data_IF_063992354763
#
_entry.id   IF_063992354763
#
_cell.length_a   1.000
_cell.length_b   1.000
_cell.length_c   1.000
_cell.angle_alpha   90.00
_cell.angle_beta   90.00
_cell.angle_gamma   90.00
#
_symmetry.space_group_name_H-M   'P 1'
#
loop_
_entity.id
_entity.type
_entity.pdbx_description
1 polymer ?
#
# COMPACT_ATOMS: atom_id res chain seq x y z
N UNK A 1 -14.44 28.11 33.22
CA UNK A 1 -13.31 27.08 33.14
C UNK A 1 -12.54 27.57 32.50
N UNK A 2 -11.14 27.99 32.52
CA UNK A 2 -10.49 28.12 31.62
C UNK A 2 -10.11 27.08 30.37
N UNK A 3 -10.23 27.87 29.73
CA UNK A 3 -9.43 27.00 28.74
C UNK A 3 -8.57 26.65 28.72
N UNK A 4 -8.05 25.19 28.24
CA UNK A 4 -7.09 24.73 28.16
C UNK A 4 -6.14 25.22 26.63
N UNK A 5 -5.23 26.10 26.69
CA UNK A 5 -4.83 25.61 25.32
C UNK A 5 -3.93 24.91 24.88
N UNK A 6 -4.96 23.82 24.09
CA UNK A 6 -4.23 22.79 23.51
C UNK A 6 -3.50 22.94 22.84
N UNK A 7 -1.71 22.65 22.53
CA UNK A 7 -1.00 22.49 21.30
C UNK A 7 -1.76 21.73 20.43
N UNK A 8 -2.21 22.13 18.88
CA UNK A 8 -2.84 21.11 18.17
C UNK A 8 -1.85 21.24 17.06
N UNK A 9 -0.75 21.35 17.05
CA UNK A 9 0.74 21.18 16.38
C UNK A 9 1.13 19.85 16.46
N UNK A 10 0.89 19.04 17.51
CA UNK A 10 1.32 17.54 18.17
C UNK A 10 0.24 16.56 17.86
N UNK A 11 -1.00 17.05 17.02
CA UNK A 11 -2.34 16.39 17.14
C UNK A 11 -2.77 16.31 15.47
N UNK A 12 -3.10 15.17 14.93
CA UNK A 12 -4.12 14.84 13.71
C UNK A 12 -5.41 15.49 13.93
N UNK A 13 -5.33 16.68 12.72
CA UNK A 13 -6.41 17.23 12.18
C UNK A 13 -7.61 16.97 10.98
N UNK A 14 -8.54 16.94 10.50
CA UNK A 14 -9.12 16.60 9.37
C UNK A 14 -9.42 17.53 8.47
N UNK A 15 -8.38 18.70 8.52
CA UNK A 15 -9.47 19.27 7.32
C UNK A 15 -7.57 20.30 6.89
N UNK A 16 -6.70 19.44 7.19
CA UNK A 16 -5.48 20.12 6.67
C UNK A 16 -4.23 19.00 6.44
N UNK A 17 -3.51 19.46 5.59
CA UNK A 17 -1.98 18.02 4.90
C UNK A 17 -1.99 18.15 6.29
N UNK A 18 -1.16 17.55 6.70
CA UNK A 18 -0.45 16.62 7.52
C UNK A 18 0.88 15.35 6.97
N UNK A 19 1.90 15.92 8.22
CA UNK A 19 3.38 14.98 7.49
C UNK A 19 2.83 13.83 9.37
N UNK A 20 3.12 13.25 8.89
CA UNK A 20 2.89 11.92 10.24
C UNK A 20 4.25 11.45 10.30
N UNK A 21 5.37 11.43 10.87
CA UNK A 21 6.24 10.95 11.35
C UNK A 21 6.71 9.45 12.59
N UNK A 22 7.46 8.54 11.99
CA UNK A 22 7.60 7.20 12.97
C UNK A 22 6.44 6.47 12.76
N UNK A 23 6.81 5.07 13.08
CA UNK A 23 5.94 3.85 13.24
C UNK A 23 4.77 4.02 13.48
N UNK A 24 3.59 3.59 12.58
CA UNK A 24 2.42 3.84 12.55
C UNK A 24 1.70 2.49 11.99
N UNK A 25 0.78 1.80 13.43
CA UNK A 25 0.20 0.54 13.19
C UNK A 25 -1.16 1.08 13.20
N UNK A 26 -1.92 0.34 12.05
CA UNK A 26 -3.14 0.58 11.99
C UNK A 26 -4.05 -0.80 12.62
N UNK A 27 -4.76 -0.85 12.97
CA UNK A 27 -5.01 -2.74 13.39
C UNK A 27 -6.77 -2.91 13.07
N UNK A 28 -7.43 -1.87 12.11
CA UNK A 28 -8.34 -1.70 11.84
C UNK A 28 -8.17 -1.61 9.88
N UNK A 29 -8.85 -2.24 8.95
CA UNK A 29 -8.68 -1.58 7.86
C UNK A 29 -8.68 -0.11 7.17
N UNK A 30 -7.98 0.48 6.82
CA UNK A 30 -7.39 1.87 6.04
C UNK A 30 -8.37 1.97 4.85
N UNK A 31 -9.14 2.78 4.44
CA UNK A 31 -9.74 3.39 3.25
C UNK A 31 -9.32 4.92 2.88
N UNK A 32 -8.86 4.71 1.66
CA UNK A 32 -8.57 6.21 1.01
C UNK A 32 -9.04 6.24 -0.02
N UNK A 33 -9.01 7.51 -0.66
CA UNK A 33 -9.31 7.60 -2.35
C UNK A 33 -8.15 7.35 -3.20
N UNK A 34 -6.94 6.82 -2.56
CA UNK A 34 -5.81 7.17 -3.26
C UNK A 34 -4.44 6.96 -2.41
N UNK A 35 -3.53 5.86 -3.09
CA UNK A 35 -2.38 5.28 -2.01
C UNK A 35 -1.23 5.73 -3.20
N UNK A 36 -0.71 6.81 -2.96
CA UNK A 36 0.90 7.23 -3.36
C UNK A 36 1.74 6.82 -2.84
N UNK A 37 2.68 6.14 -3.54
CA UNK A 37 4.26 6.44 -2.57
C UNK A 37 5.11 7.19 -3.48
N UNK A 38 5.30 8.10 -2.14
CA UNK A 38 6.14 8.92 -2.55
C UNK A 38 7.99 8.45 -3.22
N UNK A 39 8.18 9.59 -4.59
CA UNK A 39 9.37 9.21 -5.31
C UNK A 39 8.98 7.48 -6.11
N UNK A 40 7.98 7.07 -6.47
CA UNK A 40 7.84 5.85 -7.26
C UNK A 40 7.65 6.41 -8.60
N UNK A 41 8.19 5.19 -9.52
CA UNK A 41 7.96 5.53 -11.19
C UNK A 41 6.35 5.19 -11.54
N UNK A 42 6.26 5.85 -12.64
CA UNK A 42 4.87 5.87 -13.14
C UNK A 42 3.91 4.42 -13.06
N UNK A 43 4.65 3.14 -13.92
CA UNK A 43 3.87 2.34 -13.72
C UNK A 43 4.16 1.06 -12.84
N UNK A 44 3.63 1.96 -11.64
CA UNK A 44 3.39 0.72 -10.44
C UNK A 44 2.58 0.25 -9.65
N UNK A 45 2.56 -0.98 -9.14
CA UNK A 45 1.70 -1.81 -8.19
C UNK A 45 2.03 -1.33 -6.96
N UNK A 46 1.45 -1.05 -5.74
CA UNK A 46 1.86 -0.88 -4.52
C UNK A 46 1.37 -1.89 -3.98
N UNK A 47 2.37 -3.04 -3.29
CA UNK A 47 2.17 -4.13 -2.61
C UNK A 47 1.76 -3.75 -1.06
N UNK A 48 1.18 -4.13 -0.47
CA UNK A 48 0.34 -4.45 0.98
C UNK A 48 2.11 -4.74 2.18
N UNK A 49 3.29 -5.42 1.60
CA UNK A 49 4.28 -5.56 1.89
C UNK A 49 5.02 -4.56 1.96
N UNK A 50 4.64 -3.27 1.64
CA UNK A 50 5.79 -1.63 1.39
C UNK A 50 6.69 -1.74 0.05
N UNK A 51 6.31 -2.89 -0.67
CA UNK A 51 7.08 -2.90 -2.27
C UNK A 51 6.70 -2.25 -3.12
N UNK A 52 7.18 -2.43 -4.53
CA UNK A 52 6.62 -2.06 -5.55
C UNK A 52 6.73 -3.40 -6.46
N UNK A 53 5.73 -3.43 -7.53
CA UNK A 53 6.05 -4.36 -8.75
C UNK A 53 6.15 -3.41 -10.18
N UNK A 54 6.85 -3.12 -10.94
CA UNK A 54 6.30 -2.80 -12.56
C UNK A 54 4.98 -3.53 -12.53
N UNK A 55 3.85 -2.98 -13.37
CA UNK A 55 2.83 -3.59 -13.40
C UNK A 55 3.33 -4.52 -14.81
N UNK A 56 3.81 -3.95 -15.79
CA UNK A 56 4.44 -4.75 -16.52
C UNK A 56 5.20 -6.33 -16.44
N UNK A 57 5.58 -6.33 -15.30
CA UNK A 57 6.55 -7.77 -15.03
C UNK A 57 5.07 -9.14 -14.58
N UNK A 58 3.60 -8.16 -14.11
CA UNK A 58 2.80 -9.68 -14.32
C UNK A 58 2.26 -10.26 -15.25
N UNK A 59 3.53 -10.23 -16.05
CA UNK A 59 3.51 -10.98 -17.15
C UNK A 59 3.30 -12.37 -17.40
N UNK A 60 1.90 -12.29 -18.23
CA UNK A 60 0.83 -13.80 -18.32
C UNK A 60 2.11 -14.67 -18.81
N UNK A 61 2.72 -15.88 -18.32
CA UNK A 61 2.60 -16.76 -19.18
C UNK A 61 1.75 -17.81 -19.57
N UNK A 62 1.66 -17.86 -21.00
CA UNK A 62 0.22 -18.67 -21.60
C UNK A 62 0.29 -20.48 -21.11
N UNK A 63 -0.54 -20.97 -20.68
CA UNK A 63 -0.68 -22.34 -20.54
C UNK A 63 0.23 -23.53 -20.98
N UNK A 64 0.35 -22.71 -22.98
CA UNK A 64 0.89 -23.42 -23.90
C UNK A 64 2.53 -23.37 -22.99
N UNK A 65 3.05 -22.68 -22.37
CA UNK A 65 4.50 -23.06 -21.97
C UNK A 65 4.39 -23.86 -20.58
N UNK A 66 3.68 -24.37 -20.38
CA UNK A 66 3.18 -25.14 -18.72
C UNK A 66 3.51 -26.64 -19.36
N UNK A 67 4.45 -26.91 -18.56
CA UNK A 67 5.72 -28.14 -19.13
C UNK A 67 4.37 -29.30 -18.41
N UNK A 68 3.36 -30.11 -19.42
CA UNK A 68 2.69 -31.45 -19.25
C UNK A 68 3.28 -31.98 -18.19
N UNK A 69 3.16 -32.23 -17.16
CA UNK A 69 4.00 -33.43 -16.36
C UNK A 69 2.71 -34.19 -16.54
N UNK A 70 2.41 -35.65 -16.65
CA UNK A 70 1.62 -36.26 -17.07
C UNK A 70 1.48 -37.37 -15.91
N UNK A 71 0.97 -37.08 -14.87
CA UNK A 71 0.33 -37.89 -13.56
C UNK A 71 -0.48 -39.39 -14.08
N UNK A 72 0.55 -40.20 -13.70
CA UNK A 72 0.24 -41.65 -14.03
C UNK A 72 -0.90 -42.25 -12.76
N UNK A 73 -1.98 -42.08 -13.24
CA UNK A 73 -3.01 -43.24 -12.71
C UNK A 73 -2.46 -43.96 -12.53
N UNK A 74 -2.08 -45.12 -11.60
CA UNK A 74 -1.86 -46.14 -11.27
C UNK A 74 -3.58 -46.87 -10.69
#
# INVERSE_FOLDING_TARGET
MKSKDVNLSKLMTLDTDQTVTGYKQFTQSIQADQFIKINGTDNQLLLANGDTIDKDKLAYEPIENATYQSIAYG
#
